data_IF_182412365788
#
_entry.id   IF_182412365788
#
_cell.length_a   1.000
_cell.length_b   1.000
_cell.length_c   1.000
_cell.angle_alpha   90.00
_cell.angle_beta   90.00
_cell.angle_gamma   90.00
#
_symmetry.space_group_name_H-M   'P 1'
#
loop_
_entity.id
_entity.type
_entity.pdbx_description
1 polymer ?
#
# COMPACT_ATOMS: atom_id res chain seq x y z
N UNK A 1 5.48 17.53 5.53
CA UNK A 1 5.56 15.64 5.83
C UNK A 1 6.57 15.10 5.40
N UNK A 2 7.01 14.50 6.08
CA UNK A 2 8.39 13.55 6.11
C UNK A 2 8.02 12.08 4.68
N UNK A 3 8.43 12.03 3.75
CA UNK A 3 8.21 10.69 2.89
C UNK A 3 9.78 9.83 3.17
N UNK A 4 9.05 8.55 3.21
CA UNK A 4 10.23 7.55 3.19
C UNK A 4 9.86 6.40 1.90
N UNK A 5 10.59 5.88 1.32
CA UNK A 5 10.36 5.02 0.35
C UNK A 5 11.09 3.75 0.59
N UNK A 6 10.47 2.41 0.34
CA UNK A 6 11.30 1.17 0.87
C UNK A 6 11.45 0.32 -0.63
N UNK A 7 12.76 0.12 -0.44
CA UNK A 7 12.80 -0.76 -1.63
C UNK A 7 12.70 -2.12 -1.64
N UNK A 8 12.51 -3.20 -2.78
CA UNK A 8 12.32 -3.94 -2.36
C UNK A 8 13.01 -4.99 -1.61
N UNK A 9 14.16 -4.86 -1.79
CA UNK A 9 15.42 -5.33 -0.30
C UNK A 9 15.31 -4.80 1.08
N UNK A 10 14.07 -4.63 1.22
CA UNK A 10 13.55 -3.57 2.64
C UNK A 10 14.77 -2.38 2.79
N UNK A 11 15.25 -2.03 2.25
CA UNK A 11 16.09 -0.80 2.71
C UNK A 11 15.16 0.47 2.56
N UNK A 12 14.95 1.17 3.38
CA UNK A 12 14.67 2.37 3.47
C UNK A 12 15.03 3.58 3.22
N UNK A 13 14.68 4.92 2.19
CA UNK A 13 14.88 5.99 1.98
C UNK A 13 14.10 6.83 2.04
N UNK A 14 15.05 8.20 3.10
CA UNK A 14 14.55 9.11 3.19
C UNK A 14 14.30 10.11 2.14
N UNK A 15 12.55 10.50 1.81
CA UNK A 15 13.21 11.71 0.86
C UNK A 15 13.11 12.83 0.92
N UNK A 16 13.80 13.50 0.21
CA UNK A 16 14.35 15.16 0.53
C UNK A 16 12.53 15.86 1.03
N UNK A 17 12.97 17.06 1.12
CA UNK A 17 12.03 17.86 1.29
C UNK A 17 10.90 17.98 0.38
N UNK A 18 9.79 17.72 0.73
CA UNK A 18 8.48 17.87 0.12
C UNK A 18 7.90 18.46 -0.22
N UNK A 19 7.78 19.00 -1.41
CA UNK A 19 6.90 20.38 -1.39
C UNK A 19 5.59 20.32 -1.93
N UNK A 20 5.36 19.29 -2.16
CA UNK A 20 3.73 19.20 -2.79
C UNK A 20 3.25 17.41 -2.41
N UNK A 21 2.39 17.59 -1.80
CA UNK A 21 1.52 16.22 -1.65
C UNK A 21 0.74 16.06 -1.73
N UNK A 22 -0.28 15.00 -1.98
CA UNK A 22 -1.61 14.27 -1.75
C UNK A 22 -1.80 13.16 -1.39
N UNK A 23 -2.79 12.96 -0.11
CA UNK A 23 -3.36 12.01 0.20
C UNK A 23 -4.51 11.88 -0.06
N UNK A 24 -5.68 11.06 -0.47
CA UNK A 24 -6.91 10.54 -0.66
C UNK A 24 -7.05 9.50 -0.52
N UNK A 25 -8.03 9.70 0.35
CA UNK A 25 -8.78 8.82 1.64
C UNK A 25 -10.48 8.67 1.17
N UNK A 26 -10.87 7.49 0.21
CA UNK A 26 -12.03 7.51 -0.03
C UNK A 26 -12.93 6.11 0.69
N UNK A 27 -14.09 6.56 1.11
CA UNK A 27 -14.50 6.34 1.86
C UNK A 27 -16.01 5.13 0.46
N UNK A 28 -16.12 3.71 0.47
CA UNK A 28 -16.33 3.32 -0.66
C UNK A 28 -15.33 2.82 -1.50
N UNK A 29 -14.15 3.65 -1.41
CA UNK A 29 -13.43 2.91 -2.53
C UNK A 29 -12.29 1.70 -1.90
N UNK A 30 -12.12 1.00 -2.64
CA UNK A 30 -11.04 -0.08 -1.97
C UNK A 30 -9.70 -0.16 -1.75
N UNK A 31 -9.36 1.12 -1.74
CA UNK A 31 -7.79 1.37 -1.72
C UNK A 31 -8.18 2.96 -1.85
N UNK A 32 -7.21 3.77 -1.14
CA UNK A 32 -7.16 5.28 -1.06
C UNK A 32 -5.74 5.22 -1.92
N UNK A 33 -5.21 6.36 -2.21
CA UNK A 33 -4.42 7.27 -3.44
C UNK A 33 -3.65 7.98 -2.67
N UNK A 34 -2.23 8.09 -3.37
CA UNK A 34 -1.18 9.15 -2.48
C UNK A 34 -0.67 9.98 -4.52
N UNK A 35 -0.10 10.76 -3.99
CA UNK A 35 0.77 11.62 -5.26
C UNK A 35 1.44 12.56 -4.69
N UNK A 36 3.34 11.91 -4.68
CA UNK A 36 4.16 13.26 -3.78
C UNK A 36 5.27 13.42 -4.68
N UNK A 37 5.86 15.37 -4.51
CA UNK A 37 6.52 15.64 -5.21
C UNK A 37 7.50 16.37 -4.48
N UNK A 38 8.79 15.39 -4.77
CA UNK A 38 10.23 15.96 -3.88
C UNK A 38 11.20 16.38 -4.58
N UNK A 39 12.10 17.14 -4.22
CA UNK A 39 13.29 17.66 -4.77
C UNK A 39 14.57 16.45 -5.19
N UNK A 40 15.02 16.10 -5.86
CA UNK A 40 15.68 15.02 -6.55
C UNK A 40 17.33 15.36 -7.17
N UNK A 41 18.19 14.92 -6.44
CA UNK A 41 19.54 15.26 -6.75
C UNK A 41 19.86 14.31 -7.92
N UNK A 42 19.08 13.41 -8.24
CA UNK A 42 19.57 13.11 -9.78
C UNK A 42 20.43 11.42 -9.37
N UNK A 43 21.09 11.38 -7.93
CA UNK A 43 22.41 10.52 -8.28
C UNK A 43 22.20 9.21 -8.54
N UNK A 44 20.74 8.58 -7.66
CA UNK A 44 20.34 7.47 -7.79
C UNK A 44 19.51 6.98 -8.94
N UNK A 45 19.55 7.19 -10.08
CA UNK A 45 18.52 6.87 -11.00
C UNK A 45 18.34 5.27 -11.36
N UNK A 46 18.50 4.41 -11.01
CA UNK A 46 19.07 3.32 -10.65
C UNK A 46 18.20 2.74 -9.82
N UNK A 47 17.76 3.52 -8.81
CA UNK A 47 16.93 3.58 -7.60
C UNK A 47 14.96 3.35 -7.70
N UNK A 48 15.16 4.18 -8.54
CA UNK A 48 13.98 4.79 -8.62
C UNK A 48 12.82 3.60 -8.79
N UNK A 49 13.16 2.71 -10.05
CA UNK A 49 12.58 1.18 -10.42
C UNK A 49 12.60 0.53 -8.84
N UNK A 50 13.81 0.47 -8.19
CA UNK A 50 13.71 -0.19 -6.95
C UNK A 50 12.15 0.25 -5.48
N UNK A 51 11.48 0.94 -5.81
CA UNK A 51 10.94 1.71 -4.86
C UNK A 51 9.64 1.05 -4.80
N UNK A 52 9.03 0.26 -3.88
CA UNK A 52 7.99 -0.51 -3.73
C UNK A 52 6.99 -0.40 -2.86
N UNK A 53 7.43 0.47 -1.58
CA UNK A 53 6.44 0.81 -0.97
C UNK A 53 6.66 2.66 -0.97
N UNK A 54 5.65 3.55 -0.23
CA UNK A 54 5.95 5.11 0.26
C UNK A 54 5.29 5.12 1.60
N UNK A 55 6.04 5.69 2.84
CA UNK A 55 5.39 6.18 4.00
C UNK A 55 5.71 7.74 4.12
N UNK A 56 4.23 8.20 4.55
CA UNK A 56 4.26 9.62 5.04
C UNK A 56 3.67 10.00 6.17
N UNK A 57 4.80 10.48 6.80
CA UNK A 57 5.16 10.94 8.54
C UNK A 57 4.55 12.38 8.37
N UNK A 58 3.54 12.96 9.60
CA UNK A 58 3.25 14.08 9.54
C UNK A 58 2.97 13.95 11.03
N UNK A 59 4.18 14.75 11.82
CA UNK A 59 4.10 15.40 13.45
C UNK A 59 4.19 14.19 13.96
N UNK A 60 5.44 13.01 13.56
CA UNK A 60 5.99 11.56 14.60
C UNK A 60 4.49 11.33 14.27
N UNK A 61 3.71 11.06 13.21
CA UNK A 61 2.71 9.65 13.17
C UNK A 61 2.73 9.58 11.57
N UNK A 62 2.48 8.17 11.52
CA UNK A 62 2.74 7.66 10.24
C UNK A 62 0.81 7.95 9.46
N UNK A 63 0.76 8.83 8.99
CA UNK A 63 -0.35 8.84 8.29
C UNK A 63 -1.12 8.75 6.90
N UNK A 64 0.26 7.98 6.26
CA UNK A 64 -0.12 7.11 4.92
C UNK A 64 0.80 5.69 4.70
N UNK A 65 0.72 5.14 4.12
CA UNK A 65 1.30 3.95 3.76
C UNK A 65 0.52 2.80 2.64
N UNK A 66 1.55 2.68 1.47
CA UNK A 66 1.08 2.39 0.63
C UNK A 66 2.46 1.68 -0.65
N UNK A 67 1.46 1.43 -1.73
CA UNK A 67 2.05 0.64 -2.49
C UNK A 67 2.96 1.83 -3.92
N UNK A 68 4.17 1.77 -4.09
CA UNK A 68 4.42 2.57 -5.31
C UNK A 68 4.09 2.13 -7.05
N UNK A 69 3.36 2.80 -7.72
CA UNK A 69 2.51 2.38 -8.92
C UNK A 69 4.11 3.02 -10.01
N UNK A 70 3.96 4.24 -9.36
CA UNK A 70 5.07 5.04 -10.51
C UNK A 70 5.96 5.76 -9.84
N UNK A 71 6.91 5.80 -10.61
CA UNK A 71 8.17 6.69 -9.45
C UNK A 71 9.04 7.48 -11.14
N UNK A 72 8.89 8.98 -10.98
CA UNK A 72 9.16 9.49 -11.98
C UNK A 72 10.35 10.42 -11.51
N UNK A 73 11.17 10.73 -12.67
CA UNK A 73 12.29 12.38 -12.57
C UNK A 73 12.02 12.83 -13.37
N UNK A 74 11.74 14.39 -13.31
CA UNK A 74 11.88 15.08 -14.58
C UNK A 74 12.58 16.27 -14.00
N UNK A 75 13.39 16.78 -15.30
CA UNK A 75 13.96 17.84 -15.32
C UNK A 75 13.81 19.10 -15.98
N UNK A 76 13.66 19.85 -15.02
CA UNK A 76 13.44 21.20 -15.95
C UNK A 76 14.44 22.11 -15.20
N UNK A 77 14.27 23.59 -16.11
CA UNK A 77 14.83 24.76 -15.56
C UNK A 77 15.31 25.21 -14.26
N UNK A 78 14.01 24.65 -13.38
CA UNK A 78 14.56 24.57 -11.76
C UNK A 78 14.87 23.63 -11.27
N UNK A 79 15.41 22.44 -11.80
CA UNK A 79 16.10 21.31 -10.98
C UNK A 79 14.82 20.01 -11.35
N UNK A 80 16.11 19.37 -10.87
CA UNK A 80 15.29 17.41 -11.17
C UNK A 80 13.78 17.05 -9.52
N UNK A 81 12.99 17.10 -10.58
CA UNK A 81 12.04 16.85 -9.27
C UNK A 81 11.89 15.47 -9.42
N UNK A 82 11.19 14.58 -8.23
CA UNK A 82 10.96 13.28 -8.18
C UNK A 82 9.17 13.51 -8.23
N UNK A 83 8.54 12.73 -8.70
CA UNK A 83 7.22 12.41 -8.61
C UNK A 83 6.76 10.83 -8.37
N UNK A 84 6.03 10.92 -7.30
CA UNK A 84 5.35 9.17 -7.04
C UNK A 84 4.34 9.63 -6.60
N UNK A 85 3.72 8.24 -7.27
CA UNK A 85 2.36 7.88 -7.35
C UNK A 85 1.60 6.96 -6.77
N UNK A 86 0.78 6.16 -6.22
CA UNK A 86 0.59 5.03 -5.89
C UNK A 86 -0.92 4.78 -4.81
N UNK A 87 -1.04 3.72 -4.72
CA UNK A 87 -2.27 3.21 -4.20
C UNK A 87 -2.13 3.15 -2.52
N UNK A 88 -3.24 2.73 -1.82
CA UNK A 88 -2.96 2.53 -0.36
C UNK A 88 -2.64 1.03 -0.28
N UNK A 89 -2.18 0.29 1.23
CA UNK A 89 -1.77 -1.26 1.12
C UNK A 89 -3.08 -2.29 0.58
N UNK A 90 -4.24 -1.48 1.00
CA UNK A 90 -5.36 -2.32 0.20
C UNK A 90 -5.36 -2.84 -1.19
N UNK A 91 -4.43 -2.57 -2.06
CA UNK A 91 -4.23 -2.72 -3.39
C UNK A 91 -3.47 -3.97 -3.66
N UNK A 92 -2.77 -4.28 -2.58
CA UNK A 92 -1.84 -6.06 -2.69
C UNK A 92 -2.98 -6.43 -2.50
N UNK A 93 -4.38 -6.09 -2.23
CA UNK A 93 -5.59 -7.32 -1.86
C UNK A 93 -6.61 -7.58 -3.41
N UNK A 94 -6.52 -6.14 -3.80
CA UNK A 94 -6.87 -6.15 -5.51
C UNK A 94 -6.52 -6.99 -6.45
N UNK A 95 -5.21 -6.31 -6.44
CA UNK A 95 -4.04 -7.19 -7.55
C UNK A 95 -3.60 -8.54 -7.19
N UNK A 96 -4.33 -8.98 -6.06
CA UNK A 96 -3.86 -10.82 -6.20
C UNK A 96 -4.80 -11.44 -5.84
N UNK A 97 -4.65 -12.40 -6.64
CA UNK A 97 -5.33 -13.65 -6.80
C UNK A 97 -5.54 -14.58 -5.05
N UNK A 98 -6.58 -14.70 -4.75
CA UNK A 98 -6.56 -15.78 -3.34
C UNK A 98 -6.61 -17.24 -3.50
N UNK A 99 -6.03 -17.87 -2.86
CA UNK A 99 -5.48 -18.85 -2.99
C UNK A 99 -7.44 -19.49 -2.67
N UNK A 100 -7.42 -20.61 -3.42
CA UNK A 100 -8.93 -21.55 -3.09
C UNK A 100 -9.20 -22.21 -2.01
N UNK A 101 -9.90 -22.04 -1.24
CA UNK A 101 -9.87 -22.60 0.05
C UNK A 101 -11.42 -23.04 0.09
N UNK A 102 -11.63 -24.30 1.31
CA UNK A 102 -12.85 -24.92 1.54
C UNK A 102 -12.55 -24.58 3.36
N UNK A 103 -13.39 -23.90 3.79
CA UNK A 103 -13.41 -23.46 5.25
C UNK A 103 -14.57 -23.69 6.00
N UNK A 104 -14.65 -25.32 6.54
CA UNK A 104 -15.77 -25.58 7.45
C UNK A 104 -16.37 -24.91 8.28
N UNK A 105 -15.99 -24.25 9.05
CA UNK A 105 -16.16 -22.83 9.99
C UNK A 105 -15.08 -21.76 9.46
N UNK A 106 -15.34 -20.86 9.61
CA UNK A 106 -14.89 -19.56 9.52
C UNK A 106 -14.67 -18.43 10.14
N UNK A 107 -13.94 -18.00 11.04
CA UNK A 107 -14.22 -16.69 11.54
C UNK A 107 -13.45 -15.29 10.83
N UNK A 108 -13.86 -14.18 10.88
CA UNK A 108 -13.24 -13.14 11.00
C UNK A 108 -12.08 -12.90 10.64
N UNK A 109 -11.50 -13.36 12.01
CA UNK A 109 -9.86 -13.82 12.61
C UNK A 109 -9.04 -14.78 11.42
N UNK A 110 -9.73 -15.71 10.92
CA UNK A 110 -9.13 -16.68 10.11
C UNK A 110 -9.17 -16.18 8.55
N UNK A 111 -10.07 -15.67 8.33
CA UNK A 111 -9.82 -14.86 7.15
C UNK A 111 -8.73 -13.82 6.70
N UNK A 112 -9.00 -12.74 7.89
CA UNK A 112 -7.73 -11.74 8.10
C UNK A 112 -6.50 -12.41 8.24
N UNK A 113 -6.43 -13.54 8.92
CA UNK A 113 -4.87 -14.18 8.61
C UNK A 113 -4.57 -14.74 7.47
N UNK A 114 -5.59 -15.60 7.01
CA UNK A 114 -5.27 -16.14 5.72
C UNK A 114 -4.99 -15.44 4.10
N UNK A 115 -5.76 -14.01 4.49
CA UNK A 115 -6.08 -13.34 3.15
C UNK A 115 -5.08 -11.96 3.30
N UNK A 116 -5.15 -11.54 4.70
CA UNK A 116 -4.81 -10.15 4.70
C UNK A 116 -3.45 -9.55 5.52
N UNK A 117 -3.12 -10.57 6.17
CA UNK A 117 -1.91 -10.46 7.14
C UNK A 117 -0.93 -10.83 5.96
N UNK A 118 -0.72 -11.69 5.40
CA UNK A 118 0.33 -12.12 4.29
C UNK A 118 0.71 -10.97 3.53
N UNK A 119 0.27 -10.07 3.52
CA UNK A 119 0.61 -8.69 2.67
C UNK A 119 1.27 -7.85 3.39
N UNK A 120 1.09 -8.05 5.00
CA UNK A 120 1.93 -7.21 5.56
C UNK A 120 0.78 -5.79 5.79
N UNK A 121 -0.28 -6.13 5.53
CA UNK A 121 -1.42 -5.46 6.30
C UNK A 121 -1.81 -5.06 7.72
N UNK A 122 -1.96 -4.29 8.28
CA UNK A 122 -1.93 -4.87 10.26
C UNK A 122 -3.76 -4.60 10.33
N UNK A 123 -4.33 -5.16 10.90
CA UNK A 123 -5.41 -5.66 11.26
C UNK A 123 -5.81 -4.61 12.69
N UNK A 124 -6.42 -3.63 12.36
CA UNK A 124 -7.17 -3.19 13.32
C UNK A 124 -7.76 -3.58 14.18
N UNK A 125 -8.24 -2.78 15.47
CA UNK A 125 -9.21 -3.12 16.32
C UNK A 125 -10.32 -3.51 15.52
N UNK A 126 -11.16 -4.74 16.02
CA UNK A 126 -12.48 -4.71 14.86
C UNK A 126 -13.69 -5.59 16.70
N UNK A 127 -14.54 -5.40 16.20
CA UNK A 127 -15.98 -5.94 16.73
C UNK A 127 -15.72 -7.45 16.42
N UNK A 128 -16.61 -8.48 17.36
CA UNK A 128 -16.65 -9.77 17.47
C UNK A 128 -17.79 -9.73 16.60
N UNK A 129 -17.45 -10.60 15.54
CA UNK A 129 -18.30 -11.20 14.47
C UNK A 129 -18.81 -12.77 14.48
N UNK A 130 -20.31 -13.18 13.89
CA UNK A 130 -20.40 -14.96 14.19
C UNK A 130 -19.32 -15.36 12.96
N UNK A 131 -19.09 -16.74 13.40
CA UNK A 131 -18.34 -17.75 12.48
C UNK A 131 -19.43 -17.55 11.41
N UNK A 132 -18.91 -17.98 10.14
CA UNK A 132 -20.02 -18.32 8.79
C UNK A 132 -19.48 -20.04 8.73
N UNK A 133 -20.16 -20.56 8.40
CA UNK A 133 -20.29 -22.20 7.98
C UNK A 133 -21.31 -22.72 6.69
N UNK A 134 -20.54 -23.47 5.84
CA UNK A 134 -19.52 -23.28 5.16
C UNK A 134 -19.07 -21.51 4.67
N UNK A 135 -17.47 -21.66 4.57
CA UNK A 135 -17.23 -20.73 3.91
C UNK A 135 -15.96 -20.71 2.21
N UNK A 136 -16.33 -21.09 1.08
CA UNK A 136 -15.71 -20.96 0.22
C UNK A 136 -14.70 -20.14 -0.25
N UNK A 137 -13.35 -20.31 -1.02
CA UNK A 137 -13.08 -19.25 -1.82
C UNK A 137 -12.89 -20.25 -3.14
N UNK A 138 -13.47 -19.10 -4.08
CA UNK A 138 -13.15 -19.71 -4.99
C UNK A 138 -11.92 -19.17 -5.91
N UNK A 139 -11.32 -19.80 -7.12
CA UNK A 139 -10.06 -19.68 -7.74
C UNK A 139 -10.75 -18.51 -8.91
N UNK A 140 -9.79 -17.41 -8.88
CA UNK A 140 -9.89 -16.30 -9.78
C UNK A 140 -10.28 -15.71 -8.84
N UNK A 141 -10.55 -15.39 -7.81
CA UNK A 141 -11.51 -14.52 -7.00
C UNK A 141 -9.83 -13.50 -6.65
N UNK A 142 -10.30 -12.36 -6.26
CA UNK A 142 -8.71 -11.24 -5.74
C UNK A 142 -9.07 -11.15 -4.15
N UNK A 143 -8.36 -11.33 -3.75
CA UNK A 143 -8.04 -11.10 -1.93
C UNK A 143 -8.89 -10.59 -1.32
N UNK A 144 -9.19 -9.32 -2.07
CA UNK A 144 -10.32 -8.19 -1.54
C UNK A 144 -11.87 -8.61 -1.60
N UNK A 145 -12.09 -9.40 -2.80
CA UNK A 145 -13.24 -9.95 -3.08
C UNK A 145 -13.57 -11.28 -1.69
N UNK A 146 -12.49 -11.76 -0.97
CA UNK A 146 -12.94 -12.66 -0.19
C UNK A 146 -12.93 -12.00 1.47
N UNK A 147 -12.52 -10.63 1.57
CA UNK A 147 -12.53 -10.27 2.54
C UNK A 147 -13.84 -8.83 2.71
N UNK A 148 -14.74 -8.84 2.01
CA UNK A 148 -15.37 -7.79 1.06
C UNK A 148 -16.82 -8.41 1.92
#
# INVERSE_FOLDING_TARGET
MTGFLTCWDGSEYQLPQLYEWRLCYGLGSPCDSFEVCALWDGVRADLLAQFTRFRGVWKDQTVFTGVVDECESCRDGNGTRLMIRGRGMAALLLDNEAVGADYQVATLDDILRDHVTPYGITVGERGTFPAVSPFSVDTGSSEWQVVE
#
